data_IF_112857768072
#
_entry.id   IF_112857768072
#
_cell.length_a   1.000
_cell.length_b   1.000
_cell.length_c   1.000
_cell.angle_alpha   90.00
_cell.angle_beta   90.00
_cell.angle_gamma   90.00
#
_symmetry.space_group_name_H-M   'P 1'
#
loop_
_entity.id
_entity.type
_entity.pdbx_description
1 polymer ?
#
# COMPACT_ATOMS: atom_id res chain seq x y z
N UNK A 1 11.71 -13.74 4.03
CA UNK A 1 10.60 -14.58 3.37
C UNK A 1 10.90 -14.55 1.70
N UNK A 2 10.32 -15.20 0.90
CA UNK A 2 10.80 -15.30 -0.69
C UNK A 2 11.23 -14.09 -1.44
N UNK A 3 10.20 -12.80 -1.27
CA UNK A 3 10.72 -11.48 -1.70
C UNK A 3 11.90 -11.17 -1.60
N UNK A 4 12.79 -11.32 0.00
CA UNK A 4 13.88 -10.29 0.44
C UNK A 4 14.96 -11.71 -0.04
N UNK A 5 14.18 -12.95 0.25
CA UNK A 5 15.86 -13.91 -0.45
C UNK A 5 16.01 -13.21 -2.48
N UNK A 6 14.80 -13.46 -3.08
CA UNK A 6 15.34 -12.94 -4.26
C UNK A 6 15.86 -11.57 -4.37
N UNK A 7 15.17 -10.78 -3.57
CA UNK A 7 16.48 -9.24 -3.46
C UNK A 7 17.81 -9.47 -2.98
N UNK A 8 18.12 -10.22 -1.89
CA UNK A 8 19.39 -11.04 -2.03
C UNK A 8 20.38 -10.99 -3.15
N UNK A 9 19.83 -11.94 -4.21
CA UNK A 9 20.36 -12.63 -5.38
C UNK A 9 20.21 -11.27 -6.46
N UNK A 10 19.69 -10.02 -6.02
CA UNK A 10 19.53 -9.26 -7.23
C UNK A 10 18.55 -9.71 -8.51
N UNK A 11 17.67 -10.28 -8.36
CA UNK A 11 16.45 -10.55 -8.75
C UNK A 11 15.24 -10.19 -8.65
N UNK A 12 14.53 -9.37 -9.47
CA UNK A 12 13.63 -8.40 -9.67
C UNK A 12 11.99 -9.16 -9.17
N UNK A 13 10.79 -9.25 -8.33
CA UNK A 13 10.06 -9.82 -8.00
C UNK A 13 8.80 -8.82 -8.64
N UNK A 14 7.34 -9.56 -9.32
CA UNK A 14 6.23 -8.64 -9.60
C UNK A 14 5.75 -9.52 -9.55
N UNK A 15 3.95 -8.91 -9.09
CA UNK A 15 2.93 -9.77 -8.67
C UNK A 15 2.09 -9.59 -10.05
N UNK A 16 1.08 -10.07 -10.50
CA UNK A 16 -0.12 -10.51 -11.36
C UNK A 16 -1.04 -11.02 -10.90
N UNK A 17 -2.56 -10.93 -11.08
CA UNK A 17 -3.08 -9.67 -10.89
C UNK A 17 -3.28 -9.55 -9.90
N UNK A 18 -3.41 -8.60 -9.00
CA UNK A 18 -3.91 -8.06 -7.73
C UNK A 18 -4.88 -7.39 -7.52
N UNK A 19 -5.73 -7.40 -7.29
CA UNK A 19 -7.35 -6.98 -7.65
C UNK A 19 -8.00 -6.59 -6.07
N UNK A 20 -7.39 -7.35 -4.84
CA UNK A 20 -7.79 -6.56 -3.55
C UNK A 20 -7.09 -5.82 -2.97
N UNK A 21 -7.90 -4.64 -2.61
CA UNK A 21 -7.48 -3.33 -1.89
C UNK A 21 -5.89 -3.98 -0.83
N UNK A 22 -6.51 -5.00 0.32
CA UNK A 22 -5.48 -5.11 1.18
C UNK A 22 -4.29 -5.82 0.71
N UNK A 23 -4.35 -6.99 0.13
CA UNK A 23 -3.24 -7.54 -1.02
C UNK A 23 -2.20 -6.36 -1.48
N UNK A 24 -3.18 -5.43 -2.74
CA UNK A 24 -2.52 -4.31 -3.12
C UNK A 24 -1.56 -3.24 -2.21
N UNK A 25 -2.34 -2.84 -0.92
CA UNK A 25 -1.36 -2.39 0.32
C UNK A 25 -0.42 -3.51 0.70
N UNK A 26 -0.44 -3.96 0.95
CA UNK A 26 0.42 -5.10 1.72
C UNK A 26 2.06 -5.33 0.56
N UNK A 27 1.19 -5.00 -0.83
CA UNK A 27 2.87 -5.49 -1.88
C UNK A 27 3.48 -4.40 -1.76
N UNK A 28 2.56 -3.25 -1.70
CA UNK A 28 2.90 -1.76 -2.60
C UNK A 28 4.35 -1.22 -1.42
N UNK A 29 3.31 -1.13 0.06
CA UNK A 29 4.16 -0.81 1.30
C UNK A 29 4.48 -1.51 1.70
N UNK A 30 4.51 -2.55 2.12
CA UNK A 30 5.25 -3.53 2.95
C UNK A 30 6.53 -4.42 2.35
N UNK A 31 5.70 -4.69 1.08
CA UNK A 31 7.09 -5.62 0.48
C UNK A 31 7.95 -4.36 -0.84
N UNK A 32 7.42 -3.69 -1.09
CA UNK A 32 7.69 -2.39 -1.77
C UNK A 32 8.00 -3.48 -3.56
N UNK A 33 6.63 -4.06 -4.06
CA UNK A 33 7.04 -4.41 -5.14
C UNK A 33 6.35 -4.20 -6.10
N UNK A 34 6.01 -4.56 -7.34
CA UNK A 34 5.42 -3.74 -8.28
C UNK A 34 4.04 -4.81 -8.66
N UNK A 35 2.82 -4.49 -8.88
CA UNK A 35 2.14 -5.29 -9.60
C UNK A 35 0.85 -4.82 -10.82
N UNK A 36 0.60 -5.88 -11.07
CA UNK A 36 -0.31 -5.83 -12.51
C UNK A 36 -1.80 -5.62 -11.70
N UNK A 37 -2.42 -4.75 -12.45
CA UNK A 37 -3.99 -4.44 -11.61
C UNK A 37 -4.90 -4.00 -12.59
N UNK A 38 -6.11 -5.02 -12.39
CA UNK A 38 -7.19 -4.00 -13.46
C UNK A 38 -7.81 -3.10 -13.09
N UNK A 39 -7.53 -2.93 -11.46
CA UNK A 39 -7.82 -1.32 -10.71
C UNK A 39 -7.12 -0.28 -10.66
N UNK A 40 -6.06 0.07 -12.18
CA UNK A 40 -5.20 1.19 -11.46
C UNK A 40 -5.72 2.60 -10.61
N UNK A 41 -6.88 3.08 -10.63
CA UNK A 41 -7.16 3.67 -9.91
C UNK A 41 -7.24 4.04 -8.69
N UNK A 42 -6.54 2.46 -7.87
CA UNK A 42 -6.37 1.92 -6.63
C UNK A 42 -4.71 2.60 -6.25
N UNK A 43 -4.49 3.19 -6.98
CA UNK A 43 -2.98 3.05 -7.19
C UNK A 43 -2.67 4.98 -6.28
N UNK A 44 -3.23 5.21 -7.28
CA UNK A 44 -3.73 7.20 -6.84
C UNK A 44 -4.08 7.02 -5.55
N UNK A 45 -5.21 6.41 -5.27
CA UNK A 45 -5.88 6.53 -4.26
C UNK A 45 -4.98 5.94 -2.77
N UNK A 46 -4.20 5.15 -2.70
CA UNK A 46 -3.01 4.52 -1.79
C UNK A 46 -1.76 5.39 -1.93
N UNK A 47 -1.51 6.03 -2.89
CA UNK A 47 -0.48 7.23 -2.86
C UNK A 47 -1.11 8.32 -2.15
N UNK A 48 -2.37 8.61 -2.01
CA UNK A 48 -2.94 10.29 -1.42
C UNK A 48 -2.65 9.73 -0.26
N UNK A 49 -3.55 8.39 0.46
CA UNK A 49 -3.38 7.92 1.72
C UNK A 49 -2.45 7.84 2.17
N UNK A 50 -1.45 7.51 2.03
CA UNK A 50 -0.13 7.66 2.19
C UNK A 50 0.27 8.87 2.79
N UNK A 51 0.39 9.75 1.59
CA UNK A 51 0.78 11.63 2.48
C UNK A 51 -0.66 12.56 3.07
N UNK A 52 -1.38 11.44 3.34
CA UNK A 52 -2.63 11.97 4.02
C UNK A 52 -1.63 11.63 5.71
N UNK A 53 -1.39 10.18 5.91
CA UNK A 53 -0.80 9.58 6.95
C UNK A 53 0.49 10.04 7.33
N UNK A 54 1.03 10.81 6.36
CA UNK A 54 3.06 11.37 6.61
C UNK A 54 2.34 12.91 7.39
N UNK A 55 1.76 13.77 7.38
CA UNK A 55 1.01 14.78 7.86
C UNK A 55 0.25 14.17 9.48
N UNK A 56 0.58 13.06 9.91
CA UNK A 56 -0.91 12.61 10.99
C UNK A 56 -2.22 13.34 11.26
N UNK A 57 -2.58 12.78 9.76
CA UNK A 57 -3.97 13.55 9.81
C UNK A 57 -4.49 14.63 10.07
N UNK A 58 -3.50 16.00 10.35
CA UNK A 58 -3.55 17.23 10.59
C UNK A 58 -4.81 18.00 10.66
N UNK A 59 -5.55 17.71 9.48
CA UNK A 59 -7.23 17.84 9.05
C UNK A 59 -7.97 17.41 10.49
N UNK A 60 -9.06 18.03 11.19
CA UNK A 60 -9.46 17.42 12.62
C UNK A 60 -10.30 16.40 11.58
N UNK A 61 -11.08 16.23 10.83
CA UNK A 61 -12.17 15.35 10.47
C UNK A 61 -11.48 13.89 10.02
N UNK A 62 -10.35 13.99 9.67
CA UNK A 62 -9.03 13.20 9.47
C UNK A 62 -8.66 12.39 10.76
N UNK A 63 -8.37 12.83 11.50
CA UNK A 63 -7.90 12.77 13.04
C UNK A 63 -9.35 12.01 13.62
N UNK A 64 -10.06 12.03 13.26
CA UNK A 64 -12.18 11.73 14.52
C UNK A 64 -12.40 10.57 13.27
N UNK A 65 -11.49 10.63 12.02
CA UNK A 65 -12.19 8.90 11.33
C UNK A 65 -10.71 8.07 11.81
N UNK A 66 -9.75 8.20 11.81
CA UNK A 66 -8.51 7.07 11.90
C UNK A 66 -9.11 7.01 13.51
N UNK A 67 -9.30 8.10 14.91
CA UNK A 67 -9.45 7.33 16.08
C UNK A 67 -10.70 6.26 16.06
N UNK A 68 -11.64 6.69 15.37
CA UNK A 68 -13.15 5.88 15.40
C UNK A 68 -12.91 4.72 14.69
N UNK A 69 -12.02 4.20 14.39
CA UNK A 69 -11.56 2.78 13.59
C UNK A 69 -10.85 1.71 14.63
N UNK A 70 -10.11 2.67 16.03
CA UNK A 70 -9.66 2.05 17.35
C UNK A 70 -10.39 1.23 18.27
N UNK A 71 -11.88 0.86 18.07
CA UNK A 71 -12.85 0.55 19.04
C UNK A 71 -13.67 -0.65 18.47
#
# INVERSE_FOLDING_TARGET
SFVMEQKGRGLHVAVWTVNDIAEMHWMLEDLSIPILTDYPSYVSKMTHLSAIREKEYAEPALQTAACSSSN
#
